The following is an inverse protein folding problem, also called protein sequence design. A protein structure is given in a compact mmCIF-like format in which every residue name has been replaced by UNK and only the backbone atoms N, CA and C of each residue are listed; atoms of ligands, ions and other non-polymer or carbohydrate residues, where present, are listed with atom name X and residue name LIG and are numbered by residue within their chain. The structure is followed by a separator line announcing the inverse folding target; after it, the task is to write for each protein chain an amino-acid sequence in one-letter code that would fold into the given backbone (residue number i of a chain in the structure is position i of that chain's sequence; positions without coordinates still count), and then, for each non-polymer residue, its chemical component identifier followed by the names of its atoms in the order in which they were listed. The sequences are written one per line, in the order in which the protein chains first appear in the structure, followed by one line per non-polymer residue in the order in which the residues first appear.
data_IF_053407947447
#
_entry.id   IF_053407947447
#
_cell.length_a   1.000
_cell.length_b   1.000
_cell.length_c   1.000
_cell.angle_alpha   90.00
_cell.angle_beta   90.00
_cell.angle_gamma   90.00
#
_symmetry.space_group_name_H-M   'P 1'
#
loop_
_entity.id
_entity.type
_entity.pdbx_description
1 polymer ?
#
# COMPACT_ATOMS: atom_id res chain seq x y z
N UNK A 1 -20.63 0.96 24.90
CA UNK A 1 -20.98 -0.18 23.97
C UNK A 1 -21.70 0.57 22.63
N UNK A 2 -22.75 0.97 22.74
CA UNK A 2 -23.53 1.64 21.65
C UNK A 2 -22.39 1.87 20.31
N UNK A 3 -21.74 2.63 20.55
CA UNK A 3 -20.41 3.19 19.07
C UNK A 3 -19.49 1.68 19.14
N UNK A 4 -18.98 1.16 19.96
CA UNK A 4 -18.17 0.42 19.36
C UNK A 4 -19.18 -0.69 18.60
N UNK A 5 -20.58 -0.92 18.91
CA UNK A 5 -21.38 -2.09 17.87
C UNK A 5 -21.89 -0.92 16.20
N UNK A 6 -21.30 0.43 16.45
CA UNK A 6 -21.36 0.78 15.05
C UNK A 6 -20.11 0.39 14.18
N UNK A 7 -19.16 0.94 14.46
CA UNK A 7 -17.83 0.99 14.52
C UNK A 7 -17.83 -0.66 13.57
N UNK A 8 -18.02 -1.69 14.41
CA UNK A 8 -18.26 -3.03 14.24
C UNK A 8 -18.88 -3.31 12.96
N UNK A 9 -20.41 -2.86 12.51
CA UNK A 9 -20.70 -2.85 11.45
C UNK A 9 -19.89 -2.42 10.49
N UNK A 10 -19.84 -1.18 10.65
CA UNK A 10 -19.14 -0.51 9.30
C UNK A 10 -18.07 -1.25 9.15
N UNK A 11 -17.09 -1.74 10.04
CA UNK A 11 -16.14 -2.59 10.10
C UNK A 11 -16.71 -3.58 9.27
N UNK A 12 -17.24 -4.87 9.24
CA UNK A 12 -17.89 -6.04 8.42
C UNK A 12 -18.96 -5.54 7.27
N UNK A 13 -19.33 -4.54 7.34
CA UNK A 13 -19.75 -3.73 5.90
C UNK A 13 -18.45 -3.57 4.78
N UNK A 14 -17.42 -3.70 5.37
CA UNK A 14 -16.20 -3.07 4.74
C UNK A 14 -15.23 -4.21 4.40
N UNK A 15 -15.95 -5.44 5.18
CA UNK A 15 -15.28 -6.77 4.77
C UNK A 15 -14.06 -6.86 6.01
N UNK A 16 -14.19 -5.87 6.88
CA UNK A 16 -12.70 -5.80 8.06
C UNK A 16 -13.69 -6.86 9.66
N UNK A 17 -12.88 -7.10 9.67
CA UNK A 17 -13.18 -8.43 10.84
C UNK A 17 -11.95 -7.87 12.18
N UNK A 18 -12.92 -7.77 13.32
CA UNK A 18 -12.20 -7.39 14.68
C UNK A 18 -12.51 -6.01 15.30
N UNK A 19 -12.94 -5.84 16.35
CA UNK A 19 -13.02 -4.28 17.12
C UNK A 19 -12.46 -3.59 16.62
N UNK A 20 -10.90 -3.81 17.00
CA UNK A 20 -9.56 -3.21 16.69
C UNK A 20 -9.33 -2.74 15.43
N UNK A 21 -9.27 -3.47 14.26
CA UNK A 21 -9.27 -3.15 12.71
C UNK A 21 -10.63 -2.41 12.32
N UNK A 22 -12.00 -3.01 13.03
CA UNK A 22 -12.56 -1.54 12.72
C UNK A 22 -12.44 -0.07 12.75
N UNK A 23 -11.83 -0.25 14.27
CA UNK A 23 -11.35 1.07 14.61
C UNK A 23 -10.70 1.70 13.74
N UNK A 24 -9.36 1.29 13.62
CA UNK A 24 -8.60 1.71 13.25
C UNK A 24 -8.72 2.16 11.39
N UNK A 25 -9.50 1.36 10.82
CA UNK A 25 -10.59 2.03 9.16
C UNK A 25 -11.11 3.36 9.63
N UNK A 26 -11.99 3.08 10.93
CA UNK A 26 -12.84 4.09 11.07
C UNK A 26 -11.76 5.37 11.59
N UNK A 27 -11.25 5.69 12.28
CA UNK A 27 -9.86 6.39 12.46
C UNK A 27 -9.31 6.89 11.25
N UNK A 28 -8.36 5.98 10.62
CA UNK A 28 -8.07 6.13 9.66
C UNK A 28 -8.83 7.08 8.43
N UNK A 29 -10.33 6.84 7.95
CA UNK A 29 -11.15 7.22 7.25
C UNK A 29 -11.68 8.43 7.30
N UNK A 30 -11.65 8.98 9.18
CA UNK A 30 -11.93 10.14 9.91
C UNK A 30 -10.35 11.20 9.72
N UNK A 31 -9.28 10.78 9.76
CA UNK A 31 -8.11 11.36 9.38
C UNK A 31 -8.21 11.62 8.55
N UNK A 32 -8.16 10.96 7.31
CA UNK A 32 -8.28 11.15 5.90
C UNK A 32 -9.41 12.17 5.35
N UNK A 33 -10.29 12.40 6.01
CA UNK A 33 -11.50 13.21 5.85
C UNK A 33 -11.01 14.38 6.53
N UNK A 34 -10.77 14.69 6.95
CA UNK A 34 -10.24 15.86 8.40
C UNK A 34 -9.04 16.60 7.36
N UNK A 35 -7.81 16.08 7.20
CA UNK A 35 -6.58 16.01 6.39
C UNK A 35 -7.01 16.81 4.89
N UNK A 36 -7.82 15.83 4.61
CA UNK A 36 -8.04 16.55 3.24
C UNK A 36 -9.61 17.96 3.05
N UNK A 37 -9.93 18.14 4.27
CA UNK A 37 -11.14 19.05 4.57
C UNK A 37 -9.88 20.45 4.96
N UNK A 38 -9.04 20.19 5.39
CA UNK A 38 -7.68 21.67 5.68
C UNK A 38 -6.96 21.69 4.72
N UNK A 39 -6.74 21.28 4.43
CA UNK A 39 -5.60 21.43 3.20
C UNK A 39 -6.28 21.58 2.14
N UNK A 40 -7.50 21.72 2.04
CA UNK A 40 -8.13 21.61 0.46
C UNK A 40 -8.09 20.37 -0.63
N UNK A 41 -7.56 19.53 -0.30
CA UNK A 41 -7.52 18.39 -1.03
C UNK A 41 -8.79 17.74 -2.14
N UNK A 42 -8.53 18.10 -3.45
CA UNK A 42 -9.29 17.08 -4.54
C UNK A 42 -10.07 15.79 -3.78
N UNK A 43 -11.11 15.46 -3.91
CA UNK A 43 -11.99 14.63 -3.95
C UNK A 43 -11.49 13.55 -4.43
N UNK A 44 -10.57 13.09 -5.24
CA UNK A 44 -9.53 12.43 -5.81
C UNK A 44 -8.60 11.87 -4.79
N UNK A 45 -8.26 12.72 -4.26
CA UNK A 45 -6.93 12.39 -3.66
C UNK A 45 -7.37 11.92 -1.96
N UNK A 46 -8.51 12.67 -1.36
CA UNK A 46 -9.33 11.68 0.05
C UNK A 46 -10.15 10.75 -0.49
N UNK A 47 -10.22 10.38 -1.67
CA UNK A 47 -10.77 8.52 -1.82
C UNK A 47 -9.84 7.71 -2.16
N UNK A 48 -8.43 8.14 -3.07
CA UNK A 48 -7.27 7.47 -2.67
C UNK A 48 -6.47 7.19 -1.07
N UNK A 49 -6.62 8.14 -0.14
CA UNK A 49 -6.19 8.16 0.95
C UNK A 49 -7.24 6.64 1.76
N UNK A 50 -8.72 7.23 1.64
CA UNK A 50 -9.27 6.03 1.69
C UNK A 50 -8.97 4.45 1.26
N UNK A 51 -9.28 4.65 0.00
CA UNK A 51 -9.03 3.26 -0.75
C UNK A 51 -7.78 2.90 0.00
N UNK A 52 -6.84 3.05 0.35
CA UNK A 52 -5.48 3.03 0.90
C UNK A 52 -5.67 2.74 2.61
N UNK A 53 -6.38 3.00 2.98
CA UNK A 53 -6.43 2.77 4.91
C UNK A 53 -7.34 1.72 5.12
N UNK A 54 -8.04 1.43 4.01
CA UNK A 54 -8.78 -0.13 3.80
C UNK A 54 -8.16 -1.28 3.46
N UNK A 55 -7.46 -1.14 2.52
CA UNK A 55 -6.73 -2.11 1.59
C UNK A 55 -5.72 -1.89 2.79
N UNK A 56 -4.69 -1.96 3.06
CA UNK A 56 -3.69 -2.08 4.41
C UNK A 56 -4.21 -3.08 5.17
N UNK A 57 -5.35 -2.57 5.88
CA UNK A 57 -6.07 -3.16 6.60
C UNK A 57 -6.84 -4.42 6.39
N UNK A 58 -7.14 -5.10 5.05
CA UNK A 58 -7.62 -5.63 4.63
C UNK A 58 -6.57 -7.23 3.94
N UNK A 59 -5.46 -6.39 3.66
CA UNK A 59 -4.20 -7.32 3.76
C UNK A 59 -3.66 -7.76 4.51
N UNK A 60 -3.23 -6.94 6.16
CA UNK A 60 -2.96 -7.39 7.06
C UNK A 60 -4.07 -8.22 7.60
N UNK A 61 -5.14 -8.40 7.03
CA UNK A 61 -6.39 -10.11 7.30
C UNK A 61 -5.85 -10.87 6.36
N UNK A 62 -5.47 -11.18 5.45
CA UNK A 62 -5.15 -11.70 4.41
C UNK A 62 -5.86 -11.94 3.83
N UNK A 63 -7.04 -10.99 3.57
CA UNK A 63 -8.80 -11.06 2.26
C UNK A 63 -8.02 -10.95 1.27
N UNK A 64 -8.44 -11.11 0.29
CA UNK A 64 -8.75 -11.06 -0.81
C UNK A 64 -8.77 -9.87 -2.01
N UNK A 65 -10.37 -9.39 -0.72
CA UNK A 65 -10.73 -7.94 -1.27
C UNK A 65 -10.12 -7.05 -1.34
N UNK A 66 -8.96 -7.05 -0.49
CA UNK A 66 -7.87 -5.65 -0.77
C UNK A 66 -7.47 -5.39 -1.65
N UNK A 67 -7.48 -6.26 -2.41
CA UNK A 67 -6.80 -6.02 -4.41
C UNK A 67 -8.06 -4.99 -4.97
N UNK A 68 -9.12 -4.88 -4.63
CA UNK A 68 -9.89 -3.93 -5.04
C UNK A 68 -9.69 -2.75 -4.69
N UNK A 69 -9.18 -2.79 -3.43
CA UNK A 69 -9.04 -1.56 -2.71
C UNK A 69 -7.79 -0.84 -3.16
N UNK A 70 -6.93 -1.69 -3.63
CA UNK A 70 -5.52 -1.37 -3.86
C UNK A 70 -5.40 -0.71 -5.63
N UNK A 71 -6.36 -1.42 -6.30
CA UNK A 71 -6.46 -1.17 -7.68
C UNK A 71 -7.50 0.28 -7.38
N UNK A 72 -8.24 0.35 -6.81
CA UNK A 72 -8.85 1.70 -6.89
C UNK A 72 -8.02 2.97 -6.39
N UNK A 73 -7.12 2.52 -5.33
CA UNK A 73 -6.06 3.66 -4.65
C UNK A 73 -5.46 4.19 -5.52
N UNK A 74 -4.66 2.87 -7.11
CA UNK A 74 -3.73 2.88 -7.63
C UNK A 74 -3.81 3.92 -8.90
N UNK A 75 -4.91 3.43 -9.04
CA UNK A 75 -6.17 4.10 -10.21
C UNK A 75 -5.89 5.57 -10.20
N UNK A 76 -6.64 6.52 -8.79
CA UNK A 76 -6.58 7.24 -8.26
C UNK A 76 -5.34 8.02 -8.43
N UNK A 77 -4.11 7.38 -7.53
CA UNK A 77 -2.92 8.09 -7.78
C UNK A 77 -1.96 8.32 -9.14
N UNK A 78 -2.23 7.34 -9.80
CA UNK A 78 -1.93 7.59 -11.35
C UNK A 78 -2.57 8.70 -12.01
N UNK A 79 -4.22 8.77 -11.91
CA UNK A 79 -4.69 10.57 -12.17
C UNK A 79 -4.16 11.76 -11.67
N UNK A 80 -3.92 11.28 -10.54
CA UNK A 80 -3.61 12.68 -9.37
C UNK A 80 -2.23 12.77 -10.28
N UNK A 81 -1.30 11.72 -10.08
CA UNK A 81 0.10 12.24 -10.83
C UNK A 81 0.15 12.75 -12.23
N UNK A 82 -0.70 11.98 -13.14
CA UNK A 82 -0.88 12.83 -14.67
C UNK A 82 -0.99 14.50 -14.26
N UNK A 83 -2.15 14.58 -13.50
CA UNK A 83 -2.38 16.45 -13.31
C UNK A 83 -1.87 17.12 -12.56
N UNK A 84 -0.62 16.62 -12.30
CA UNK A 84 0.58 17.64 -11.64
C UNK A 84 2.13 17.31 -12.09
N UNK A 85 1.66 16.25 -13.65
CA UNK A 85 2.90 16.75 -14.30
C UNK A 85 4.06 15.58 -13.76
N UNK A 86 3.80 14.71 -12.55
CA UNK A 86 4.87 13.38 -11.56
C UNK A 86 4.70 12.46 -12.90
N UNK A 87 5.48 12.53 -13.53
CA UNK A 87 5.82 11.52 -14.60
C UNK A 87 6.83 10.53 -13.73
N UNK A 88 7.93 10.97 -13.16
CA UNK A 88 8.26 9.45 -12.54
C UNK A 88 7.54 8.80 -11.19
N UNK A 89 6.59 9.69 -10.92
CA UNK A 89 5.36 8.84 -10.11
C UNK A 89 4.13 8.21 -10.48
N UNK A 90 4.16 8.65 -11.90
CA UNK A 90 3.15 7.80 -12.90
C UNK A 90 3.53 6.53 -13.01
N UNK A 91 5.49 6.59 -13.53
CA UNK A 91 5.87 4.89 -13.84
C UNK A 91 6.00 4.18 -12.50
N UNK A 92 6.11 4.68 -11.76
CA UNK A 92 6.33 4.03 -10.40
C UNK A 92 5.11 3.44 -9.95
N UNK A 93 3.98 3.88 -9.85
CA UNK A 93 2.48 3.52 -9.76
C UNK A 93 2.05 2.69 -10.97
N UNK A 94 2.40 2.43 -12.08
CA UNK A 94 1.91 1.33 -13.17
C UNK A 94 3.16 0.51 -12.56
N UNK A 95 4.04 0.30 -12.36
CA UNK A 95 4.75 -0.83 -11.91
C UNK A 95 3.76 -1.24 -10.59
N UNK A 96 3.34 -0.53 -9.87
CA UNK A 96 2.83 -1.37 -8.65
C UNK A 96 1.60 -2.04 -9.23
N UNK A 97 0.97 -1.13 -10.72
CA UNK A 97 -0.36 -1.93 -10.67
C UNK A 97 -0.01 -2.87 -11.40
N UNK A 98 0.68 -3.13 -12.84
CA UNK A 98 1.22 -4.08 -12.77
C UNK A 98 1.18 -5.22 -11.83
N UNK A 99 2.46 -5.33 -11.24
CA UNK A 99 2.44 -6.31 -10.06
C UNK A 99 1.47 -6.48 -9.18
N UNK A 100 0.33 -5.70 -8.61
CA UNK A 100 -0.97 -5.91 -8.17
C UNK A 100 -1.48 -7.42 -9.46
N UNK A 101 -2.06 -6.75 -10.39
CA UNK A 101 -2.48 -7.92 -10.92
C UNK A 101 -2.05 -8.71 -11.23
N UNK A 102 -0.24 -9.14 -11.45
CA UNK A 102 0.11 -10.77 -10.99
C UNK A 102 -0.15 -11.38 -9.54
N UNK A 103 0.15 -10.32 -8.85
CA UNK A 103 -0.33 -11.01 -7.32
C UNK A 103 -1.61 -11.15 -7.35
N UNK A 104 -2.46 -10.82 -7.84
CA UNK A 104 -4.23 -10.68 -7.87
C UNK A 104 -3.87 -12.45 -8.72
N UNK A 105 -3.96 -13.01 -9.03
CA UNK A 105 -3.69 -14.46 -9.53
C UNK A 105 -3.26 -15.21 -9.07
N UNK A 106 -1.67 -15.37 -8.49
CA UNK A 106 -1.23 -15.86 -7.08
C UNK A 106 -1.66 -15.74 -6.52
N UNK A 107 -2.45 -14.97 -5.60
CA UNK A 107 -3.12 -15.09 -4.38
C UNK A 107 -4.61 -15.83 -4.89
N UNK A 108 -5.22 -15.84 -5.85
CA UNK A 108 -6.31 -16.01 -6.03
C UNK A 108 -6.31 -17.49 -6.46
N UNK A 109 -4.97 -18.63 -6.94
CA UNK A 109 -4.63 -20.21 -6.91
C UNK A 109 -4.15 -20.44 -5.55
N UNK A 110 -4.50 -19.51 -4.43
CA UNK A 110 -4.28 -19.77 -2.90
C UNK A 110 -4.83 -19.66 -2.20
N UNK A 111 -6.37 -19.33 -2.46
CA UNK A 111 -7.39 -18.81 -1.76
C UNK A 111 -7.79 -20.46 -0.68
N UNK A 112 -7.72 -20.04 0.38
CA UNK A 112 -8.78 -21.12 1.35
C UNK A 112 -9.98 -20.89 2.12
N UNK A 113 -11.03 -20.69 1.26
CA UNK A 113 -11.96 -20.10 2.04
C UNK A 113 -11.68 -18.23 1.85
N UNK A 114 -12.51 -17.50 2.25
CA UNK A 114 -12.23 -16.53 1.94
C UNK A 114 -10.41 -15.29 2.24
N UNK A 115 -9.79 -15.62 2.75
CA UNK A 115 -8.20 -15.99 3.29
C UNK A 115 -6.64 -16.82 2.55
N UNK A 116 -6.23 -15.59 2.53
CA UNK A 116 -4.99 -16.50 1.18
C UNK A 116 -3.99 -16.78 2.82
N UNK A 117 -3.39 -18.21 2.20
CA UNK A 117 -2.59 -18.92 2.66
C UNK A 117 -0.97 -18.21 2.49
N UNK A 118 -0.54 -17.12 3.83
CA UNK A 118 0.78 -16.50 3.66
C UNK A 118 2.27 -17.54 3.98
N UNK A 119 3.21 -16.94 3.70
CA UNK A 119 4.59 -17.90 3.82
C UNK A 119 4.76 -17.28 5.23
N UNK A 120 5.67 -17.91 6.24
CA UNK A 120 6.06 -17.17 6.96
C UNK A 120 7.85 -16.73 6.56
N UNK A 121 8.58 -16.47 6.52
CA UNK A 121 9.85 -16.41 6.12
C UNK A 121 10.56 -16.44 7.58
N UNK A 122 11.46 -17.95 7.31
CA UNK A 122 12.74 -18.40 8.25
C UNK A 122 13.72 -17.01 8.37
N UNK A 123 14.07 -16.91 9.76
CA UNK A 123 15.81 -15.53 9.91
C UNK A 123 16.24 -15.71 9.27
N UNK A 124 17.01 -17.03 8.11
CA UNK A 124 17.70 -17.10 7.37
C UNK A 124 17.10 -16.15 5.94
N UNK A 125 16.15 -15.78 5.71
CA UNK A 125 15.48 -15.82 4.09
C UNK A 125 15.78 -14.16 4.76
N UNK A 126 15.02 -13.51 5.99
CA UNK A 126 15.20 -12.16 6.31
C UNK A 126 16.51 -11.39 6.08
N UNK A 127 17.19 -12.40 6.50
CA UNK A 127 19.22 -11.56 6.30
C UNK A 127 19.14 -11.59 5.10
N UNK A 128 18.99 -12.66 4.35
CA UNK A 128 19.51 -13.02 2.60
C UNK A 128 18.97 -11.22 2.44
N UNK A 129 17.43 -11.05 2.49
CA UNK A 129 16.35 -10.20 2.01
C UNK A 129 17.55 -8.88 2.14
N UNK A 130 17.91 -8.36 3.49
CA UNK A 130 18.67 -7.31 3.98
C UNK A 130 19.85 -7.05 3.50
N UNK A 131 20.52 -8.33 3.11
CA UNK A 131 21.89 -8.32 2.72
C UNK A 131 21.75 -8.08 1.01
N UNK A 132 20.80 -8.41 0.56
CA UNK A 132 20.74 -7.62 -1.17
C UNK A 132 20.02 -6.44 -1.17
N UNK A 133 19.12 -6.26 0.01
CA UNK A 133 18.51 -5.24 -0.14
C UNK A 133 19.23 -3.57 0.13
N UNK A 134 20.13 -3.84 0.90
CA UNK A 134 20.86 -2.77 1.68
C UNK A 134 22.07 -1.91 0.26
N UNK A 135 22.96 -3.68 -0.32
CA UNK A 135 23.73 -2.22 -1.76
C UNK A 135 22.88 -2.04 -2.42
N UNK A 136 21.25 -2.41 -2.67
CA UNK A 136 20.88 -1.80 -3.81
C UNK A 136 20.02 -0.43 -3.60
N UNK A 137 19.79 -0.52 -2.41
CA UNK A 137 18.88 0.92 -1.91
C UNK A 137 20.47 2.20 -2.02
N UNK A 138 21.52 1.57 -1.18
CA UNK A 138 22.86 2.38 -0.97
C UNK A 138 23.23 2.70 -2.62
N UNK A 139 23.40 1.98 -3.85
CA UNK A 139 23.99 2.04 -5.29
C UNK A 139 22.96 2.97 -5.47
N UNK A 140 21.30 2.59 -6.04
CA UNK A 140 20.18 3.51 -6.36
C UNK A 140 20.87 4.94 -5.55
N UNK A 141 20.43 5.38 -4.37
CA UNK A 141 20.85 6.14 -3.53
C UNK A 141 21.67 7.04 -4.03
N UNK A 142 23.41 6.70 -4.26
CA UNK A 142 23.92 7.04 -4.34
C UNK A 142 24.33 7.64 -5.62
N UNK A 143 23.81 6.66 -6.86
CA UNK A 143 23.62 7.07 -8.50
C UNK A 143 22.54 8.34 -8.91
N UNK A 144 21.59 8.32 -7.67
CA UNK A 144 20.89 9.48 -8.03
C UNK A 144 21.42 10.73 -7.50
N UNK A 145 22.30 10.33 -6.13
CA UNK A 145 22.07 11.82 -5.01
C UNK A 145 23.27 12.70 -6.55
N UNK A 146 24.24 11.77 -7.38
CA UNK A 146 25.17 12.42 -8.28
C UNK A 146 25.18 12.95 -9.14
N UNK A 147 24.03 12.69 -9.99
CA UNK A 147 23.16 13.02 -11.35
C UNK A 147 22.20 13.77 -10.70
N UNK A 148 21.71 14.12 -9.83
CA UNK A 148 20.18 14.80 -9.33
C UNK A 148 20.63 15.63 -8.83
N UNK A 149 19.72 17.37 -8.53
CA UNK A 149 19.82 18.04 -6.84
C UNK A 149 19.61 17.02 -5.95
N UNK A 150 21.18 17.45 -4.93
CA UNK A 150 20.44 16.35 -3.68
C UNK A 150 19.45 16.58 -2.50
N UNK A 151 18.92 17.56 -1.85
CA UNK A 151 18.46 17.96 -1.40
C UNK A 151 16.78 17.25 -1.36
N UNK A 152 16.20 16.40 -2.05
CA UNK A 152 14.45 16.35 -2.36
C UNK A 152 14.96 14.36 -3.04
N UNK A 153 16.03 14.08 -3.59
CA UNK A 153 16.21 12.49 -4.09
C UNK A 153 16.56 11.49 -3.11
N UNK A 154 17.43 11.71 -2.33
CA UNK A 154 17.45 10.66 -1.60
C UNK A 154 16.48 9.94 -0.73
N UNK A 155 15.36 10.90 0.21
CA UNK A 155 14.68 10.28 0.55
C UNK A 155 13.24 9.41 -0.23
N UNK A 156 12.99 10.34 -1.66
CA UNK A 156 12.39 9.43 -2.46
C UNK A 156 12.74 8.80 -2.98
N UNK A 157 14.03 8.13 -3.15
CA UNK A 157 14.59 6.94 -3.84
C UNK A 157 14.78 5.87 -2.92
N UNK A 158 14.67 6.13 -1.81
CA UNK A 158 15.10 5.01 -0.27
C UNK A 158 13.38 4.60 -0.44
N UNK A 159 12.60 5.54 -0.36
CA UNK A 159 11.26 5.19 -0.37
C UNK A 159 10.45 4.27 -1.43
N UNK A 160 10.76 4.58 -2.41
CA UNK A 160 10.61 3.99 -3.99
C UNK A 160 11.07 2.71 -3.74
N UNK A 161 12.57 2.41 -3.50
CA UNK A 161 13.46 0.75 -3.43
C UNK A 161 12.55 0.45 -2.58
N UNK A 162 12.63 0.72 -1.11
CA UNK A 162 11.42 0.34 -0.14
C UNK A 162 10.20 -0.27 -0.38
N UNK A 163 9.21 0.49 -1.03
CA UNK A 163 8.10 0.25 -1.86
C UNK A 163 7.82 -1.20 -2.48
N UNK A 164 9.05 -1.13 -3.16
CA UNK A 164 9.10 -2.26 -4.66
C UNK A 164 8.94 -3.63 -4.45
N UNK A 165 9.65 -3.39 -3.38
CA UNK A 165 10.61 -4.81 -3.00
C UNK A 165 9.37 -5.17 -1.54
N UNK A 166 8.79 -3.93 -1.00
CA UNK A 166 7.42 -4.52 0.11
C UNK A 166 6.13 -5.37 -1.09
N UNK A 167 6.15 -4.57 -2.15
CA UNK A 167 5.43 -4.72 -3.00
C UNK A 167 5.67 -6.71 -3.65
N UNK A 168 6.29 -6.65 -3.98
CA UNK A 168 7.75 -8.29 -4.65
C UNK A 168 6.79 -8.76 -3.32
N UNK A 169 7.50 -8.94 -2.03
CA UNK A 169 6.68 -9.42 -0.86
C UNK A 169 5.80 -9.71 -0.83
N UNK A 170 4.54 -8.58 -1.18
CA UNK A 170 3.46 -8.58 -1.25
C UNK A 170 2.95 -9.67 -1.70
N UNK A 171 3.17 -10.14 -3.19
CA UNK A 171 2.75 -10.70 -4.60
C UNK A 171 3.15 -12.31 -4.19
N UNK A 172 4.83 -12.23 -3.62
CA UNK A 172 5.17 -13.42 -3.12
C UNK A 172 4.07 -14.11 -1.97
N UNK A 173 3.39 -13.28 -1.16
CA UNK A 173 2.63 -14.03 0.22
C UNK A 173 3.86 -13.70 0.91
N UNK A 174 4.58 -13.15 1.49
CA UNK A 174 5.42 -13.40 2.40
C UNK A 174 4.75 -11.68 3.35
#
# INVERSE_FOLDING_TARGET
LMVNSIVNKFGKWIGVEGTFASWFVTLGIFTQLLTGYIMNDTALAVCSGIAGVISVVLCSQKKYSFYFWSLLQLITIIIISFQTDLYGKVLENAFYLLTLFVGMFYWKWNLTGDKVKVLTMNWKHYSIFIFILFPIVGLASYMLVTHYNPDQVGLDTTTTIIGILAQIMLVLRF
#
